data_IF_014302159831
#
_entry.id   IF_014302159831
#
_cell.length_a   1.000
_cell.length_b   1.000
_cell.length_c   1.000
_cell.angle_alpha   90.00
_cell.angle_beta   90.00
_cell.angle_gamma   90.00
#
_symmetry.space_group_name_H-M   'P 1'
#
loop_
_entity.id
_entity.type
_entity.pdbx_description
1 polymer ?
#
# COMPACT_ATOMS: atom_id res chain seq x y z
N UNK A 1 -20.21 -8.78 -9.44
CA UNK A 1 -21.70 -8.94 -9.16
C UNK A 1 -22.10 -7.16 -9.60
N UNK A 2 -20.67 -6.21 -9.06
CA UNK A 2 -21.38 -4.89 -9.27
C UNK A 2 -21.74 -4.70 -10.94
N UNK A 3 -20.64 -5.08 -12.16
CA UNK A 3 -21.18 -4.76 -13.27
C UNK A 3 -22.98 -5.64 -13.40
N UNK A 4 -22.99 -6.66 -13.14
CA UNK A 4 -24.75 -7.30 -13.41
C UNK A 4 -25.58 -6.37 -12.60
N UNK A 5 -25.20 -5.76 -11.15
CA UNK A 5 -25.82 -4.63 -10.94
C UNK A 5 -26.06 -3.72 -11.78
N UNK A 6 -25.07 -3.25 -11.82
CA UNK A 6 -24.95 -1.78 -13.10
C UNK A 6 -26.10 -1.81 -14.65
N UNK A 7 -26.06 -3.17 -14.90
CA UNK A 7 -26.81 -3.56 -16.33
C UNK A 7 -28.08 -4.18 -15.84
N UNK A 8 -28.47 -3.94 -14.67
CA UNK A 8 -29.95 -4.78 -14.51
C UNK A 8 -30.76 -3.51 -14.34
N UNK A 9 -30.30 -2.24 -14.20
CA UNK A 9 -30.75 -1.25 -13.83
C UNK A 9 -31.39 -0.34 -14.89
N UNK A 10 -32.49 0.21 -15.05
CA UNK A 10 -33.67 0.64 -16.33
C UNK A 10 -33.44 1.98 -16.21
N UNK A 11 -32.07 2.82 -16.21
CA UNK A 11 -31.58 3.88 -15.93
C UNK A 11 -31.47 4.42 -17.62
N UNK A 12 -31.44 5.42 -17.83
CA UNK A 12 -31.20 6.44 -18.89
C UNK A 12 -29.49 6.58 -19.22
N UNK A 13 -28.99 6.21 -18.01
CA UNK A 13 -27.51 6.43 -18.34
C UNK A 13 -27.10 5.88 -16.89
N UNK A 14 -25.19 4.73 -17.48
CA UNK A 14 -24.64 4.72 -16.25
C UNK A 14 -24.42 5.06 -15.31
N UNK A 15 -24.35 6.54 -15.29
CA UNK A 15 -24.41 7.31 -14.24
C UNK A 15 -25.43 7.33 -13.40
N UNK A 16 -26.82 7.39 -13.61
CA UNK A 16 -27.51 7.55 -12.89
C UNK A 16 -27.41 5.87 -12.25
N UNK A 17 -27.57 5.29 -13.27
CA UNK A 17 -27.19 3.52 -12.18
C UNK A 17 -26.06 3.58 -11.63
N UNK A 18 -25.24 4.06 -11.38
CA UNK A 18 -23.96 4.24 -10.65
C UNK A 18 -25.11 5.23 -9.36
N UNK A 19 -25.31 6.21 -9.71
CA UNK A 19 -25.64 7.13 -8.50
C UNK A 19 -26.63 6.28 -7.55
N UNK A 20 -27.48 5.45 -8.08
CA UNK A 20 -28.61 4.66 -7.32
C UNK A 20 -28.11 3.41 -6.82
N UNK A 21 -26.99 2.91 -7.40
CA UNK A 21 -26.65 1.46 -7.07
C UNK A 21 -25.28 1.78 -5.75
N UNK A 22 -24.38 2.76 -6.01
CA UNK A 22 -23.57 2.79 -4.98
C UNK A 22 -23.39 3.06 -3.36
N UNK A 23 -24.98 3.31 -3.49
CA UNK A 23 -25.20 3.92 -2.00
C UNK A 23 -25.59 2.90 -1.34
N UNK A 24 -26.02 1.78 -1.76
CA UNK A 24 -26.34 0.42 -1.74
C UNK A 24 -25.27 -0.70 -1.22
N UNK A 25 -23.65 -0.41 -1.69
CA UNK A 25 -23.08 -1.30 -1.42
C UNK A 25 -22.15 -0.76 -0.31
N UNK A 26 -21.97 -2.39 0.80
CA UNK A 26 -20.99 -2.31 1.55
C UNK A 26 -19.31 -2.37 1.78
N UNK A 27 -18.93 -2.23 2.44
CA UNK A 27 -17.83 -2.65 2.81
C UNK A 27 -16.82 -1.55 2.15
N UNK A 28 -15.49 -1.50 1.82
CA UNK A 28 -14.34 -0.59 1.40
C UNK A 28 -14.09 -1.03 -0.09
N UNK A 29 -14.24 0.09 -1.16
CA UNK A 29 -13.87 -0.29 -2.79
C UNK A 29 -13.52 1.25 -3.11
N UNK A 30 -12.39 0.84 -4.30
CA UNK A 30 -12.27 2.03 -5.35
C UNK A 30 -12.92 1.20 -6.92
N UNK A 31 -13.66 1.48 -7.47
CA UNK A 31 -14.44 1.35 -8.73
C UNK A 31 -13.78 2.18 -10.05
N UNK A 32 -13.34 1.77 -10.46
CA UNK A 32 -13.30 2.38 -12.17
C UNK A 32 -14.09 1.61 -13.13
N UNK A 33 -15.11 2.03 -13.79
CA UNK A 33 -15.90 1.13 -14.68
C UNK A 33 -15.78 2.52 -16.23
N UNK A 34 -16.28 2.14 -17.13
CA UNK A 34 -16.57 3.00 -18.17
C UNK A 34 -17.94 2.40 -18.98
N UNK A 35 -17.95 3.14 -19.69
CA UNK A 35 -18.38 3.30 -21.37
C UNK A 35 -18.28 3.33 -22.24
N UNK A 36 -19.21 3.21 -23.46
CA UNK A 36 -18.24 3.94 -24.97
C UNK A 36 -17.44 5.18 -24.65
N UNK A 37 -17.96 6.15 -23.92
CA UNK A 37 -17.75 7.58 -24.00
C UNK A 37 -17.20 8.30 -23.04
N UNK A 38 -17.19 7.23 -21.33
CA UNK A 38 -17.30 8.06 -19.99
C UNK A 38 -16.50 7.23 -19.27
N UNK A 39 -15.39 7.65 -18.72
CA UNK A 39 -14.80 7.27 -17.32
C UNK A 39 -15.29 7.96 -16.13
N UNK A 40 -15.80 6.44 -15.04
CA UNK A 40 -16.24 6.72 -14.01
C UNK A 40 -15.49 6.28 -12.83
N UNK A 41 -15.18 6.72 -11.90
CA UNK A 41 -14.50 6.53 -10.61
C UNK A 41 -14.87 6.87 -9.26
N UNK A 42 -15.14 5.86 -7.93
CA UNK A 42 -15.78 6.19 -7.74
C UNK A 42 -15.10 5.13 -6.11
N UNK A 43 -15.35 6.29 -4.98
CA UNK A 43 -14.97 5.76 -3.59
C UNK A 43 -15.85 5.64 -2.60
N UNK A 44 -15.34 4.53 -1.64
CA UNK A 44 -16.23 4.31 -0.76
C UNK A 44 -16.58 5.33 0.31
N UNK A 45 -17.72 5.53 1.22
CA UNK A 45 -17.70 6.57 2.21
C UNK A 45 -16.64 6.56 3.37
N UNK A 46 -16.02 5.68 3.36
CA UNK A 46 -14.71 5.69 4.69
C UNK A 46 -13.96 6.07 3.48
N UNK A 47 -13.83 6.01 2.76
CA UNK A 47 -12.26 6.02 1.73
C UNK A 47 -11.32 5.13 2.78
N UNK A 48 -11.50 3.67 2.54
CA UNK A 48 -10.81 2.84 3.19
C UNK A 48 -9.35 2.66 2.46
N UNK A 49 -9.70 2.65 1.08
CA UNK A 49 -8.45 2.74 -0.14
C UNK A 49 -8.29 4.17 -0.54
N UNK A 50 -6.95 4.29 -0.67
CA UNK A 50 -6.66 5.85 -1.81
C UNK A 50 -7.20 5.29 -3.19
N UNK A 51 -7.62 6.48 -3.85
CA UNK A 51 -7.84 6.76 -4.86
C UNK A 51 -7.69 8.20 -5.31
N UNK A 52 -6.84 8.33 -6.21
CA UNK A 52 -6.31 10.05 -6.73
C UNK A 52 -6.46 9.81 -8.13
N UNK A 53 -6.73 11.38 -8.88
CA UNK A 53 -7.16 11.97 -9.95
C UNK A 53 -5.20 12.39 -10.35
N UNK A 54 -5.17 12.41 -11.86
CA UNK A 54 -3.88 13.17 -12.45
C UNK A 54 -4.33 13.63 -13.69
N UNK A 55 -4.06 14.45 -14.36
CA UNK A 55 -3.44 15.61 -15.18
C UNK A 55 -2.80 15.10 -16.33
N UNK A 56 -2.72 14.57 -17.18
CA UNK A 56 -2.10 14.34 -18.76
C UNK A 56 -2.35 15.95 -19.16
N UNK A 57 -1.54 16.25 -19.74
CA UNK A 57 -1.15 17.32 -21.69
C UNK A 57 -2.72 17.15 -21.75
N UNK A 58 -3.10 15.97 -22.24
CA UNK A 58 -4.07 15.64 -23.04
C UNK A 58 -4.88 14.46 -22.04
N UNK A 59 -5.92 14.97 -21.55
CA UNK A 59 -6.62 14.14 -20.19
C UNK A 59 -6.84 13.41 -19.15
N UNK A 60 -6.96 12.59 -18.44
CA UNK A 60 -7.00 12.99 -16.80
C UNK A 60 -6.14 10.81 -16.58
N UNK A 61 -5.51 11.06 -15.35
CA UNK A 61 -5.60 9.54 -15.07
C UNK A 61 -6.45 9.51 -13.78
N UNK A 62 -6.77 8.42 -13.29
CA UNK A 62 -7.47 7.30 -11.94
C UNK A 62 -6.63 6.35 -11.91
N UNK A 63 -5.98 6.56 -10.55
CA UNK A 63 -5.00 5.68 -10.19
C UNK A 63 -5.12 5.00 -8.50
N UNK A 64 -4.96 4.31 -8.09
CA UNK A 64 -4.61 3.87 -6.75
C UNK A 64 -4.06 4.68 -5.78
N UNK A 65 -2.97 5.54 -6.07
CA UNK A 65 -1.45 5.84 -6.06
C UNK A 65 -1.28 6.55 -6.73
N UNK A 66 -0.34 7.98 -5.80
CA UNK A 66 0.57 8.61 -6.65
C UNK A 66 1.91 8.18 -7.62
N UNK A 67 1.95 6.99 -6.72
CA UNK A 67 3.41 6.80 -7.31
C UNK A 67 3.01 6.36 -8.98
N UNK A 68 1.51 5.60 -9.11
CA UNK A 68 1.44 5.28 -10.39
C UNK A 68 0.87 6.70 -11.68
N UNK A 69 0.84 7.55 -10.75
CA UNK A 69 0.88 9.13 -11.98
C UNK A 69 1.85 9.19 -12.39
N UNK A 70 2.92 9.28 -11.25
CA UNK A 70 4.71 9.61 -11.63
C UNK A 70 5.08 8.89 -12.78
N UNK A 71 4.59 7.24 -13.26
CA UNK A 71 5.09 6.23 -13.95
C UNK A 71 4.74 6.84 -15.15
N UNK A 72 3.35 7.07 -15.26
CA UNK A 72 2.66 8.03 -16.71
C UNK A 72 3.06 9.10 -17.44
N UNK A 73 3.80 10.04 -16.01
CA UNK A 73 4.03 11.73 -16.32
C UNK A 73 2.86 12.51 -16.00
N UNK A 74 2.05 11.79 -15.42
CA UNK A 74 0.65 12.76 -14.82
C UNK A 74 0.72 13.59 -13.84
N UNK A 75 0.79 14.60 -13.89
CA UNK A 75 0.36 15.80 -12.50
C UNK A 75 -0.25 15.38 -11.53
N UNK A 76 -0.60 14.88 -10.41
CA UNK A 76 -1.50 14.92 -9.13
C UNK A 76 -2.08 15.90 -9.01
N UNK A 77 -3.27 15.91 -9.03
CA UNK A 77 -4.59 16.89 -8.91
C UNK A 77 -5.08 16.71 -7.51
N UNK A 78 -5.73 15.62 -7.04
CA UNK A 78 -6.30 15.22 -5.84
C UNK A 78 -6.21 14.05 -5.53
N UNK A 79 -7.00 14.03 -3.94
CA UNK A 79 -7.37 12.74 -3.61
C UNK A 79 -9.00 12.44 -4.41
N UNK A 80 -9.26 11.46 -4.82
CA UNK A 80 -10.92 11.49 -4.53
C UNK A 80 -11.65 10.84 -3.49
N UNK A 81 -12.50 12.10 -3.17
CA UNK A 81 -13.19 12.11 -2.09
C UNK A 81 -14.31 11.07 -1.39
N UNK A 82 -14.01 10.88 -0.27
CA UNK A 82 -14.97 9.61 0.47
C UNK A 82 -16.49 9.86 -0.15
N UNK A 83 -17.04 8.30 -0.89
CA UNK A 83 -18.19 8.63 -1.19
C UNK A 83 -18.79 9.34 -2.16
N UNK A 84 -17.63 9.94 -3.51
CA UNK A 84 -17.56 10.80 -4.44
C UNK A 84 -17.64 9.55 -5.48
N UNK A 85 -17.76 10.43 -6.35
CA UNK A 85 -18.31 9.49 -8.03
C UNK A 85 -17.36 11.00 -8.61
N UNK A 86 -16.59 10.21 -10.24
CA UNK A 86 -15.65 11.33 -10.69
C UNK A 86 -16.14 10.43 -12.01
N UNK A 87 -17.10 11.81 -13.19
CA UNK A 87 -17.54 11.27 -14.22
C UNK A 87 -16.47 12.03 -15.43
N UNK A 88 -15.86 11.52 -16.07
CA UNK A 88 -14.67 11.88 -17.05
C UNK A 88 -15.57 11.76 -18.49
N UNK A 89 -15.75 12.78 -19.60
CA UNK A 89 -16.18 12.55 -20.75
C UNK A 89 -15.20 14.01 -21.59
N UNK A 90 -16.21 13.95 -23.10
CA UNK A 90 -15.43 14.91 -23.54
C UNK A 90 -15.97 16.63 -22.99
N UNK A 91 -16.87 16.42 -22.38
CA UNK A 91 -16.97 17.73 -22.26
C UNK A 91 -16.32 18.14 -20.76
N UNK A 92 -15.33 17.30 -19.96
CA UNK A 92 -14.31 17.45 -18.91
C UNK A 92 -14.77 16.17 -17.68
N UNK A 93 -14.12 16.87 -16.78
CA UNK A 93 -14.45 16.25 -15.19
C UNK A 93 -15.77 16.44 -14.09
N UNK A 94 -16.46 16.11 -14.57
CA UNK A 94 -17.45 16.24 -12.87
C UNK A 94 -17.49 15.65 -11.80
N UNK A 95 -18.11 15.91 -10.75
CA UNK A 95 -18.09 15.45 -9.97
C UNK A 95 -19.13 15.16 -8.70
N UNK A 96 -19.48 14.20 -8.36
CA UNK A 96 -21.20 14.28 -7.35
C UNK A 96 -21.31 13.22 -6.54
N UNK A 97 -21.42 13.81 -5.25
CA UNK A 97 -21.34 13.11 -3.96
C UNK A 97 -22.67 11.74 -3.88
N UNK A 98 -22.33 10.23 -3.90
CA UNK A 98 -23.23 9.60 -3.56
C UNK A 98 -24.15 9.05 -2.37
N UNK A 99 -22.69 9.58 -1.09
CA UNK A 99 -22.82 9.20 0.29
C UNK A 99 -22.10 10.39 1.24
N UNK A 100 -22.42 10.44 2.42
CA UNK A 100 -21.97 11.39 3.46
C UNK A 100 -20.81 10.51 3.48
N UNK A 101 -19.56 11.65 3.30
CA UNK A 101 -18.09 10.90 3.78
C UNK A 101 -18.05 10.71 5.31
N UNK A 102 -17.15 9.69 5.66
CA UNK A 102 -17.20 9.11 7.05
C UNK A 102 -15.62 8.71 6.81
N UNK A 103 -14.63 9.52 6.85
CA UNK A 103 -13.21 8.63 6.93
C UNK A 103 -13.12 8.15 7.65
N UNK A 104 -12.47 6.97 7.46
CA UNK A 104 -11.67 5.89 7.91
C UNK A 104 -10.70 5.37 7.26
N UNK A 105 -9.64 5.88 6.89
CA UNK A 105 -9.05 5.48 6.09
C UNK A 105 -8.26 4.38 6.84
N UNK A 106 -7.28 3.10 5.99
CA UNK A 106 -6.97 1.93 6.55
C UNK A 106 -5.08 2.49 6.61
N UNK A 107 -4.84 2.38 7.98
CA UNK A 107 -3.34 2.42 8.62
C UNK A 107 -2.67 1.63 8.26
N UNK A 108 -2.88 0.40 7.49
CA UNK A 108 -2.03 -0.52 7.06
C UNK A 108 -1.36 0.19 5.70
N UNK A 109 -2.16 1.06 4.77
CA UNK A 109 -1.78 1.47 4.03
C UNK A 109 -0.39 1.87 4.38
N UNK A 110 -0.08 2.95 5.16
CA UNK A 110 1.44 3.58 5.55
C UNK A 110 2.29 2.25 5.93
N UNK A 111 1.43 1.12 7.04
CA UNK A 111 2.62 0.44 7.54
C UNK A 111 2.91 -0.54 6.08
N UNK A 112 2.51 -1.04 5.25
CA UNK A 112 2.61 -1.90 4.37
C UNK A 112 2.01 -2.13 3.12
N UNK A 113 1.15 -1.88 2.71
CA UNK A 113 0.30 -2.14 1.68
C UNK A 113 0.29 -0.93 0.25
N UNK A 114 0.44 0.53 0.50
CA UNK A 114 1.11 1.50 -0.13
C UNK A 114 2.44 1.12 -0.52
N UNK A 115 2.82 1.91 -1.98
CA UNK A 115 4.56 1.61 -2.39
C UNK A 115 5.06 3.07 -1.33
N UNK A 116 6.27 2.42 -0.95
CA UNK A 116 6.98 3.95 -0.33
C UNK A 116 6.94 5.03 -1.07
N UNK A 117 6.86 5.35 -2.16
CA UNK A 117 6.88 6.62 -2.91
C UNK A 117 5.73 7.11 -3.06
N UNK A 118 4.82 6.70 -2.62
CA UNK A 118 3.76 7.08 -2.55
C UNK A 118 3.37 8.08 -1.28
N UNK A 119 2.73 9.11 -1.79
CA UNK A 119 1.72 10.04 -0.88
C UNK A 119 0.51 9.87 -0.45
N UNK A 120 -0.21 10.13 0.81
CA UNK A 120 -1.60 9.12 1.03
C UNK A 120 -2.00 10.68 1.76
N UNK A 121 -3.46 11.17 1.95
CA UNK A 121 -3.58 12.25 2.95
C UNK A 121 -2.76 13.41 3.36
N UNK A 122 -1.83 13.96 2.20
CA UNK A 122 -0.86 14.89 2.16
C UNK A 122 0.25 14.40 2.99
N UNK A 123 0.62 12.88 3.01
CA UNK A 123 1.52 12.69 3.82
C UNK A 123 2.65 11.68 3.13
N UNK A 124 3.90 11.53 3.21
CA UNK A 124 4.82 10.34 2.50
C UNK A 124 4.49 9.32 3.42
N UNK A 125 4.58 8.21 2.30
CA UNK A 125 4.54 6.93 3.15
C UNK A 125 5.44 6.16 3.57
N UNK A 126 7.08 6.59 2.71
CA UNK A 126 8.31 6.51 3.47
C UNK A 126 8.60 7.85 4.32
N UNK A 127 8.56 8.49 4.57
CA UNK A 127 8.54 9.35 5.39
C UNK A 127 7.59 8.97 6.96
N UNK A 128 6.75 8.79 6.82
CA UNK A 128 5.80 7.98 7.89
C UNK A 128 6.64 6.49 8.28
N UNK A 129 6.97 5.30 7.17
CA UNK A 129 7.64 4.26 8.02
C UNK A 129 8.87 4.64 8.97
N UNK A 130 9.35 5.65 8.23
CA UNK A 130 10.66 6.38 8.78
C UNK A 130 10.22 6.68 10.45
N UNK A 131 9.52 7.26 10.65
CA UNK A 131 8.94 8.17 11.67
C UNK A 131 8.47 6.84 12.63
N UNK A 132 7.90 5.84 12.04
CA UNK A 132 7.10 4.31 12.80
C UNK A 132 8.38 3.85 13.91
N UNK A 133 9.64 3.63 12.62
CA UNK A 133 10.99 3.07 13.51
C UNK A 133 11.54 4.06 14.23
N UNK A 134 11.53 5.62 14.08
CA UNK A 134 12.11 6.08 15.44
C UNK A 134 11.47 6.21 16.56
N UNK A 135 9.78 6.18 16.64
CA UNK A 135 9.22 5.89 17.70
C UNK A 135 9.40 4.68 18.57
N UNK A 136 9.55 3.67 17.48
CA UNK A 136 9.73 2.34 18.38
C UNK A 136 11.08 2.29 18.84
N UNK A 137 12.13 2.69 18.71
CA UNK A 137 13.36 2.98 18.73
C UNK A 137 13.55 3.45 20.53
N UNK A 138 12.32 5.08 20.74
CA UNK A 138 12.21 5.34 21.98
C UNK A 138 11.20 4.59 22.94
N UNK A 139 10.30 3.94 22.21
CA UNK A 139 9.81 2.75 23.29
C UNK A 139 10.36 1.86 23.59
N UNK A 140 10.94 1.23 23.02
CA UNK A 140 11.74 -0.17 23.11
C UNK A 140 12.92 -0.28 23.21
N UNK A 141 13.80 0.58 23.25
CA UNK A 141 15.36 0.65 23.35
C UNK A 141 16.27 -0.91 24.13
N UNK A 142 16.97 -0.89 22.83
CA UNK A 142 17.74 -2.11 23.16
C UNK A 142 19.42 -2.03 22.76
N UNK A 143 20.00 -3.06 23.74
CA UNK A 143 21.53 -3.55 23.22
C UNK A 143 21.73 -3.89 22.14
N UNK A 144 22.47 -3.63 20.97
CA UNK A 144 22.33 -4.16 19.80
C UNK A 144 24.03 -4.02 19.14
N UNK A 145 24.19 -4.42 18.33
CA UNK A 145 25.52 -4.34 17.37
C UNK A 145 25.39 -4.01 15.76
N UNK A 146 23.86 -4.19 15.58
CA UNK A 146 23.53 -3.37 14.11
C UNK A 146 22.05 -3.82 14.32
N UNK A 147 21.00 -3.13 13.84
CA UNK A 147 19.88 -2.95 13.07
C UNK A 147 19.99 -3.27 11.41
N UNK A 148 18.87 -4.31 11.53
CA UNK A 148 18.95 -4.47 9.63
C UNK A 148 17.34 -4.92 9.56
N UNK A 149 17.23 -4.08 8.56
CA UNK A 149 15.67 -4.88 8.08
C UNK A 149 15.18 -6.08 7.96
N UNK A 150 14.36 -6.30 7.78
CA UNK A 150 13.60 -7.86 6.83
C UNK A 150 13.34 -6.98 5.40
N UNK A 151 13.67 -7.52 4.37
CA UNK A 151 13.86 -6.64 2.54
C UNK A 151 12.56 -6.97 2.22
N UNK A 152 11.69 -5.63 1.65
CA UNK A 152 12.07 -4.03 1.58
C UNK A 152 11.15 -3.46 2.27
N UNK A 153 10.57 -4.10 2.63
CA UNK A 153 8.72 -3.26 3.53
C UNK A 153 9.79 -2.79 4.63
N UNK A 154 10.61 -3.25 5.57
CA UNK A 154 11.40 -2.98 6.54
C UNK A 154 12.23 -2.08 6.66
N UNK A 155 12.52 -1.63 5.69
CA UNK A 155 14.05 -0.91 5.05
C UNK A 155 13.52 0.45 5.58
N UNK A 156 12.42 1.61 5.76
CA UNK A 156 12.18 2.81 6.16
C UNK A 156 11.92 2.69 7.34
N UNK A 157 11.80 1.57 8.29
CA UNK A 157 11.76 1.70 9.87
C UNK A 157 13.03 1.46 9.99
N UNK A 158 13.37 0.73 10.02
CA UNK A 158 14.82 -0.11 10.36
C UNK A 158 15.77 1.29 10.14
N UNK A 159 15.87 2.15 9.14
CA UNK A 159 16.74 3.27 9.09
C UNK A 159 16.46 4.64 10.34
N UNK A 160 14.96 4.80 10.55
CA UNK A 160 14.82 5.31 11.21
C UNK A 160 14.95 4.61 12.73
N UNK A 161 14.51 3.64 12.99
CA UNK A 161 15.23 2.67 14.47
C UNK A 161 16.64 2.94 14.32
N UNK A 162 17.66 2.46 13.39
CA UNK A 162 19.08 3.32 13.39
C UNK A 162 19.15 4.38 13.77
N UNK A 163 18.87 5.88 13.08
CA UNK A 163 18.76 6.84 13.61
C UNK A 163 18.20 7.04 14.90
N UNK A 164 17.47 6.65 15.36
CA UNK A 164 17.05 7.55 16.56
C UNK A 164 17.56 6.69 17.69
N UNK A 165 18.29 5.55 17.51
CA UNK A 165 18.77 4.77 18.59
C UNK A 165 20.48 4.70 18.86
N UNK A 166 21.19 4.97 17.51
CA UNK A 166 22.62 5.47 17.16
C UNK A 166 22.91 3.99 17.15
N UNK A 167 22.39 2.77 16.65
CA UNK A 167 22.51 1.83 16.08
C UNK A 167 23.36 1.40 14.70
N UNK A 168 24.10 1.21 14.75
CA UNK A 168 24.83 1.61 13.25
C UNK A 168 23.60 0.77 12.44
N UNK A 169 22.96 1.44 11.18
CA UNK A 169 22.61 0.40 10.15
C UNK A 169 23.25 -0.58 9.14
N UNK A 170 22.80 -1.66 8.71
CA UNK A 170 23.16 -2.63 7.99
C UNK A 170 22.28 -3.53 7.03
N UNK A 171 22.58 -3.92 5.49
CA UNK A 171 21.95 -4.96 4.65
C UNK A 171 22.81 -5.92 5.35
N UNK A 172 21.64 -7.24 6.56
CA UNK A 172 21.99 -8.12 6.71
C UNK A 172 21.59 -9.19 6.10
N UNK A 173 20.61 -9.30 5.46
CA UNK A 173 19.90 -9.79 4.31
C UNK A 173 19.60 -9.54 3.23
N UNK A 174 20.14 -10.65 1.97
CA UNK A 174 19.55 -10.45 0.55
C UNK A 174 18.41 -10.95 0.32
N UNK A 175 16.89 -10.18 -0.24
CA UNK A 175 16.32 -10.99 -1.38
C UNK A 175 16.44 -11.38 -2.95
N UNK A 176 15.94 -12.14 -3.10
CA UNK A 176 16.18 -13.32 -4.37
C UNK A 176 15.22 -12.37 -5.45
N UNK A 177 15.93 -11.71 -6.31
CA UNK A 177 14.02 -10.86 -7.15
C UNK A 177 13.45 -12.03 -7.89
N UNK A 178 14.07 -13.09 -8.31
CA UNK A 178 13.56 -14.03 -9.04
C UNK A 178 12.53 -15.47 -8.28
N UNK A 179 12.29 -14.99 -6.84
CA UNK A 179 12.08 -15.64 -5.84
C UNK A 179 10.34 -14.28 -6.10
N UNK A 180 8.97 -14.83 -6.64
CA UNK A 180 8.08 -14.40 -6.38
C UNK A 180 7.46 -14.63 -4.68
N UNK A 181 6.17 -14.59 -4.37
CA UNK A 181 5.20 -14.34 -3.20
C UNK A 181 5.11 -15.63 -2.49
N UNK A 182 6.16 -16.43 -1.30
CA UNK A 182 5.99 -17.37 -0.93
C UNK A 182 4.70 -17.71 0.09
N UNK A 183 3.83 -16.26 0.32
CA UNK A 183 2.74 -16.97 1.27
C UNK A 183 1.31 -17.58 0.77
N UNK A 184 1.23 -17.71 -0.52
CA UNK A 184 0.10 -18.46 -1.09
C UNK A 184 0.14 -20.29 -1.28
N UNK A 185 2.13 -20.08 -1.54
CA UNK A 185 1.91 -21.62 -1.47
C UNK A 185 0.67 -22.79 -0.67
N UNK A 186 0.67 -23.72 -1.10
CA UNK A 186 -0.78 -24.54 0.11
C UNK A 186 0.41 -25.39 1.08
N UNK A 187 1.03 -25.33 1.25
CA UNK A 187 2.01 -27.10 2.30
C UNK A 187 3.17 -25.39 2.90
N UNK A 188 3.81 -26.10 4.63
CA UNK A 188 4.25 -25.18 5.37
C UNK A 188 6.20 -25.78 5.09
N UNK A 189 6.00 -26.92 4.31
CA UNK A 189 7.35 -26.99 4.12
C UNK A 189 8.10 -26.48 2.97
N UNK A 190 6.88 -26.53 1.96
CA UNK A 190 7.23 -25.59 1.01
C UNK A 190 7.19 -23.92 0.93
N UNK A 191 6.80 -23.60 1.85
CA UNK A 191 6.47 -22.19 2.52
C UNK A 191 7.42 -22.10 3.15
N UNK A 192 8.41 -23.02 4.24
CA UNK A 192 9.66 -22.77 4.67
C UNK A 192 11.08 -22.63 3.80
N UNK A 193 11.07 -23.63 2.91
CA UNK A 193 11.65 -23.50 1.72
C UNK A 193 12.12 -22.31 1.10
N UNK A 194 10.84 -21.42 0.47
CA UNK A 194 10.17 -20.27 0.18
C UNK A 194 11.09 -19.32 0.79
N UNK A 195 10.72 -19.14 1.66
CA UNK A 195 11.55 -18.48 2.69
C UNK A 195 13.18 -18.15 2.68
N UNK A 196 14.10 -19.66 2.68
CA UNK A 196 15.05 -19.29 2.35
C UNK A 196 15.56 -19.20 1.11
N UNK A 197 14.59 -19.62 -0.07
CA UNK A 197 15.13 -19.08 -1.49
C UNK A 197 14.55 -17.88 -1.66
N UNK A 198 14.24 -17.09 -0.75
CA UNK A 198 13.87 -15.34 -0.90
C UNK A 198 14.73 -14.61 -0.26
N UNK A 199 15.11 -15.06 1.45
CA UNK A 199 16.17 -14.61 1.89
C UNK A 199 17.37 -14.64 1.96
N UNK A 200 18.54 -14.42 2.20
CA UNK A 200 19.39 -15.19 2.30
C UNK A 200 20.41 -14.24 3.19
N UNK A 201 20.83 -14.89 4.12
CA UNK A 201 21.86 -13.60 4.83
C UNK A 201 23.05 -13.32 4.83
N UNK A 202 23.86 -12.38 4.92
CA UNK A 202 25.19 -11.99 4.31
C UNK A 202 25.82 -12.11 5.68
N UNK A 203 26.54 -13.29 5.63
CA UNK A 203 27.16 -13.76 6.87
C UNK A 203 28.70 -13.01 7.32
N UNK A 204 28.88 -12.03 6.57
CA UNK A 204 30.15 -11.11 6.66
C UNK A 204 29.47 -9.93 7.66
N UNK A 205 27.80 -9.72 7.45
CA UNK A 205 27.64 -8.75 8.08
C UNK A 205 27.53 -8.68 9.50
N UNK A 206 26.21 -10.36 9.68
CA UNK A 206 25.49 -11.03 10.85
C UNK A 206 25.90 -11.58 12.02
N UNK A 207 27.53 -11.96 11.32
CA UNK A 207 28.37 -12.83 11.89
C UNK A 207 28.69 -12.45 13.48
N UNK A 208 28.26 -13.36 14.88
CA UNK A 208 28.73 -12.84 15.84
C UNK A 208 28.38 -11.26 16.56
N UNK A 209 27.38 -11.07 15.72
CA UNK A 209 26.27 -9.48 16.34
C UNK A 209 25.46 -9.89 17.07
N UNK A 210 25.09 -9.06 18.14
CA UNK A 210 23.45 -8.81 18.16
C UNK A 210 22.73 -7.54 17.24
N UNK A 211 21.69 -8.92 16.74
CA UNK A 211 20.83 -7.38 16.26
C UNK A 211 19.55 -7.49 16.42
N UNK A 212 19.19 -6.09 15.74
CA UNK A 212 17.61 -5.83 15.93
C UNK A 212 17.41 -6.19 14.43
N UNK A 213 16.51 -7.28 14.60
CA UNK A 213 15.71 -7.35 13.16
C UNK A 213 14.10 -6.25 12.86
N UNK A 214 14.27 -5.47 12.07
CA UNK A 214 13.36 -4.43 11.61
C UNK A 214 12.15 -5.13 10.74
N UNK A 215 11.03 -5.56 11.21
CA UNK A 215 9.80 -5.82 10.11
C UNK A 215 8.87 -5.09 10.10
N UNK A 216 7.82 -4.72 8.66
CA UNK A 216 6.58 -4.20 8.96
C UNK A 216 5.77 -4.97 9.81
N UNK A 217 5.53 -6.05 10.07
CA UNK A 217 4.36 -7.23 11.08
C UNK A 217 5.04 -8.35 11.38
N UNK A 218 4.20 -8.92 12.25
CA UNK A 218 4.24 -10.15 12.57
C UNK A 218 2.86 -10.31 12.38
N UNK A 219 2.52 -11.70 12.02
CA UNK A 219 1.78 -12.15 11.65
C UNK A 219 1.44 -13.65 12.38
N UNK A 220 2.23 -14.53 12.28
CA UNK A 220 2.37 -15.91 12.53
C UNK A 220 3.84 -16.15 12.61
N UNK A 221 4.56 -15.26 12.53
CA UNK A 221 6.49 -15.61 13.37
C UNK A 221 6.95 -16.11 12.40
N UNK A 222 6.52 -16.89 11.20
CA UNK A 222 6.89 -17.98 10.56
C UNK A 222 7.96 -17.29 9.83
N UNK A 223 8.10 -16.12 9.67
CA UNK A 223 9.33 -15.77 8.42
C UNK A 223 10.65 -15.26 9.85
N UNK A 224 9.85 -14.53 11.10
CA UNK A 224 10.89 -14.32 12.05
C UNK A 224 11.40 -15.41 12.65
N UNK A 225 11.04 -16.88 12.62
CA UNK A 225 11.27 -17.55 13.35
C UNK A 225 12.38 -18.62 12.38
N UNK A 226 11.92 -18.09 11.05
CA UNK A 226 12.94 -19.15 9.88
C UNK A 226 14.46 -17.97 9.74
N UNK A 227 14.26 -17.09 10.05
CA UNK A 227 15.60 -15.80 9.82
C UNK A 227 16.40 -15.88 10.74
N UNK A 228 15.83 -16.31 12.30
CA UNK A 228 16.59 -16.47 13.47
C UNK A 228 17.52 -17.62 13.41
N UNK A 229 16.83 -18.39 12.60
CA UNK A 229 17.26 -20.09 12.43
C UNK A 229 18.58 -20.41 11.18
N UNK A 230 18.34 -18.67 10.48
CA UNK A 230 19.34 -18.87 9.31
C UNK A 230 21.47 -18.55 9.91
N UNK A 231 20.92 -18.08 11.41
CA UNK A 231 22.70 -17.81 11.93
C UNK A 231 23.31 -19.08 11.35
#
# INVERSE_FOLDING_TARGET
>A
LVTALLAEHDFDSLEEAALDLLPTLRGAFCLTFMDEHTLYAARDPQGVRPLVLGRLERGWVVASETAALDIVGASFVREVEPGELITIDENGLRSQRFAKAKPAGCVFEYVYLARPDTTISGRSVYESRVEMGRQLAREHAVEADLVMPTPESGVPAAIGYAEESGIPYGNGLVKNAYVGRTFIQPSQTIRQLGIRLKLNPLKSVVAGKRLVVIDDSIVRGNTQRALVRMR
#
